data_IF_178335310903
#
_entry.id   IF_178335310903
#
_cell.length_a   1.000
_cell.length_b   1.000
_cell.length_c   1.000
_cell.angle_alpha   90.00
_cell.angle_beta   90.00
_cell.angle_gamma   90.00
#
_symmetry.space_group_name_H-M   'P 1'
#
loop_
_entity.id
_entity.type
_entity.pdbx_description
1 polymer ?
#
# COMPACT_ATOMS: atom_id res chain seq x y z
N UNK A 1 -45.79 2.76 6.43
CA UNK A 1 -44.98 1.66 6.76
C UNK A 1 -44.95 0.49 5.83
N UNK A 2 -45.83 0.50 4.62
CA UNK A 2 -45.66 -0.03 3.40
C UNK A 2 -45.10 -0.15 1.77
N UNK A 3 -44.99 0.82 1.46
CA UNK A 3 -44.42 1.04 0.38
C UNK A 3 -43.00 0.86 0.13
N UNK A 4 -42.03 1.26 1.10
CA UNK A 4 -40.90 1.61 1.32
C UNK A 4 -40.14 0.31 1.28
N UNK A 5 -40.38 -0.51 2.02
CA UNK A 5 -39.40 -1.75 2.75
C UNK A 5 -40.34 -2.61 1.13
N UNK A 6 -41.10 -2.47 0.65
CA UNK A 6 -41.29 -3.24 -0.34
C UNK A 6 -40.53 -2.75 -1.80
N UNK A 7 -40.30 -1.49 -1.71
CA UNK A 7 -39.24 -1.03 -2.88
C UNK A 7 -37.46 -1.01 -2.46
N UNK A 8 -37.52 -1.66 -1.18
CA UNK A 8 -36.17 -1.89 -0.67
C UNK A 8 -36.06 -3.22 -1.26
N UNK A 9 -36.89 -4.22 -0.68
CA UNK A 9 -36.85 -5.98 -1.07
C UNK A 9 -37.05 -5.99 -2.57
N UNK A 10 -37.89 -5.21 -3.15
CA UNK A 10 -38.17 -5.57 -4.78
C UNK A 10 -36.80 -5.18 -5.17
N UNK A 11 -36.20 -3.64 -5.04
CA UNK A 11 -34.82 -3.20 -5.60
C UNK A 11 -33.60 -4.39 -5.48
N UNK A 12 -33.68 -4.92 -3.83
CA UNK A 12 -32.47 -6.42 -3.86
C UNK A 12 -32.69 -7.33 -5.00
N UNK A 13 -33.98 -7.82 -4.71
CA UNK A 13 -34.28 -8.64 -5.28
C UNK A 13 -34.51 -8.57 -6.98
N UNK A 14 -35.12 -7.57 -8.08
CA UNK A 14 -34.90 -7.12 -9.18
C UNK A 14 -33.29 -6.63 -9.66
N UNK A 15 -31.85 -6.49 -8.68
CA UNK A 15 -31.22 -6.61 -9.07
C UNK A 15 -30.04 -7.69 -9.04
N UNK A 16 -30.80 -8.68 -8.30
CA UNK A 16 -30.17 -9.95 -8.25
C UNK A 16 -30.21 -10.82 -9.63
N UNK A 17 -31.11 -10.19 -10.68
CA UNK A 17 -31.03 -10.65 -11.28
C UNK A 17 -30.60 -10.63 -13.36
N UNK A 18 -29.91 -9.41 -12.58
CA UNK A 18 -29.55 -8.36 -13.97
C UNK A 18 -27.83 -8.92 -14.01
N UNK A 19 -26.98 -9.52 -15.53
CA UNK A 19 -26.43 -9.78 -15.80
C UNK A 19 -24.81 -8.50 -15.19
N UNK A 20 -25.35 -7.32 -14.63
CA UNK A 20 -24.26 -6.35 -14.71
C UNK A 20 -23.48 -5.78 -13.61
N UNK A 21 -22.65 -6.73 -12.68
CA UNK A 21 -22.16 -6.64 -11.35
C UNK A 21 -21.55 -5.01 -10.57
N UNK A 22 -21.62 -4.12 -11.39
CA UNK A 22 -21.03 -3.02 -11.01
C UNK A 22 -21.91 -1.83 -10.99
N UNK A 23 -23.31 -1.55 -12.17
CA UNK A 23 -24.01 -0.45 -11.87
C UNK A 23 -24.92 -0.68 -11.12
N UNK A 24 -25.29 -2.05 -10.96
CA UNK A 24 -26.21 -2.49 -9.58
C UNK A 24 -25.47 -2.23 -8.18
N UNK A 25 -24.20 -2.10 -7.88
CA UNK A 25 -23.55 -1.68 -6.79
C UNK A 25 -23.45 -0.16 -6.46
N UNK A 26 -23.44 0.43 -7.63
CA UNK A 26 -23.07 2.55 -7.62
C UNK A 26 -24.79 2.47 -7.07
N UNK A 27 -25.90 2.13 -7.90
CA UNK A 27 -27.14 2.53 -7.60
C UNK A 27 -27.58 1.98 -6.17
N UNK A 28 -27.21 0.56 -5.78
CA UNK A 28 -27.84 -0.06 -4.23
C UNK A 28 -26.83 1.74 -3.11
N UNK A 29 -26.00 1.33 -3.35
CA UNK A 29 -25.32 2.35 -2.65
C UNK A 29 -25.97 4.13 -2.25
N UNK A 30 -26.21 4.70 -3.65
CA UNK A 30 -26.50 5.68 -4.13
C UNK A 30 -28.13 5.51 -2.95
N UNK A 31 -28.96 4.42 -3.34
CA UNK A 31 -30.42 4.50 -2.99
C UNK A 31 -30.06 4.84 -1.00
N UNK A 32 -29.22 4.05 -0.35
CA UNK A 32 -28.50 3.58 0.83
C UNK A 32 -28.35 5.21 1.53
N UNK A 33 -27.62 6.30 0.48
CA UNK A 33 -27.28 7.14 1.09
C UNK A 33 -28.24 8.77 0.47
N UNK A 34 -29.15 8.33 -0.41
CA UNK A 34 -30.61 9.05 -0.32
C UNK A 34 -30.94 8.78 0.97
N UNK A 35 -31.47 7.98 1.78
CA UNK A 35 -32.17 7.68 2.55
C UNK A 35 -31.38 8.33 3.38
N UNK A 36 -30.65 8.61 3.74
CA UNK A 36 -29.76 9.63 4.78
C UNK A 36 -29.91 11.04 4.67
N UNK A 37 -30.83 11.55 2.99
CA UNK A 37 -30.35 13.40 2.92
C UNK A 37 -31.52 13.78 3.29
N UNK A 38 -32.81 13.06 3.81
CA UNK A 38 -33.93 14.11 3.79
C UNK A 38 -34.12 14.58 5.25
N UNK A 39 -33.62 15.72 5.53
CA UNK A 39 -34.42 16.38 6.90
C UNK A 39 -35.79 18.06 6.61
N UNK A 40 -36.44 17.48 6.56
CA UNK A 40 -37.38 18.85 6.09
C UNK A 40 -36.87 19.99 7.00
N UNK A 41 -36.66 21.17 6.33
CA UNK A 41 -36.86 22.70 6.63
C UNK A 41 -37.97 23.12 6.71
N UNK A 42 -38.41 23.20 8.14
CA UNK A 42 -40.09 23.83 8.43
C UNK A 42 -39.86 25.33 8.90
N UNK A 43 -40.33 26.30 7.90
CA UNK A 43 -40.50 27.85 8.69
C UNK A 43 -41.87 27.64 9.06
N UNK A 44 -42.18 28.19 10.18
CA UNK A 44 -42.67 29.14 11.05
C UNK A 44 -44.17 28.38 11.32
N UNK A 45 -44.92 29.75 11.98
CA UNK A 45 -45.31 28.71 13.93
C UNK A 45 -47.06 28.93 14.01
N UNK A 46 -47.40 28.95 15.35
CA UNK A 46 -48.02 28.01 16.21
C UNK A 46 -49.52 27.84 15.88
N UNK A 47 -50.09 26.72 15.69
CA UNK A 47 -51.57 26.16 16.82
C UNK A 47 -52.03 25.19 17.31
N UNK A 48 -52.70 24.76 18.33
CA UNK A 48 -53.11 23.71 18.88
C UNK A 48 -53.98 23.16 17.74
N UNK A 49 -53.69 21.22 18.43
CA UNK A 49 -54.18 20.40 18.24
C UNK A 49 -53.67 19.36 18.52
N UNK A 50 -54.35 18.23 18.85
CA UNK A 50 -54.08 17.13 20.27
C UNK A 50 -54.34 15.93 19.07
N UNK A 51 -53.32 14.65 18.49
CA UNK A 51 -53.80 13.60 18.90
C UNK A 51 -52.71 12.29 18.18
N UNK A 52 -52.24 11.81 18.32
CA UNK A 52 -51.67 10.29 18.41
C UNK A 52 -51.08 9.99 17.55
N UNK A 53 -50.39 8.96 17.18
CA UNK A 53 -49.75 8.09 16.30
C UNK A 53 -48.00 8.97 15.65
N UNK A 54 -46.72 7.73 16.36
CA UNK A 54 -46.20 7.14 15.48
C UNK A 54 -45.23 7.53 14.75
N UNK A 55 -44.40 8.37 15.82
CA UNK A 55 -43.10 9.17 15.26
C UNK A 55 -42.12 7.81 15.59
N UNK A 56 -41.86 6.33 14.92
CA UNK A 56 -41.02 5.75 14.96
C UNK A 56 -39.78 6.05 13.94
N UNK A 57 -38.40 6.72 14.85
CA UNK A 57 -37.38 7.04 13.99
C UNK A 57 -36.83 5.34 13.82
N UNK A 58 -35.91 5.44 12.30
CA UNK A 58 -35.26 4.69 11.48
C UNK A 58 -34.63 2.96 11.98
N UNK A 59 -34.66 3.21 13.50
CA UNK A 59 -33.94 2.08 14.21
C UNK A 59 -34.84 0.96 14.39
N UNK A 60 -35.79 0.51 13.66
CA UNK A 60 -36.45 -0.64 13.77
C UNK A 60 -36.68 -1.71 12.83
N UNK A 61 -35.36 -1.12 12.23
CA UNK A 61 -35.33 -1.89 10.35
C UNK A 61 -34.53 -3.46 10.76
N UNK A 62 -33.52 -3.32 11.48
CA UNK A 62 -32.67 -4.44 11.75
C UNK A 62 -32.86 -5.65 12.11
N UNK A 63 -33.34 -5.33 13.59
CA UNK A 63 -34.29 -6.60 14.49
C UNK A 63 -35.04 -7.50 13.22
N UNK A 64 -35.87 -7.24 12.04
CA UNK A 64 -36.89 -7.83 11.41
C UNK A 64 -36.03 -8.22 10.38
N UNK A 65 -34.57 -7.94 9.98
CA UNK A 65 -34.19 -8.71 8.69
C UNK A 65 -33.71 -10.01 8.89
N UNK A 66 -33.92 -11.12 8.34
CA UNK A 66 -33.66 -12.28 7.80
C UNK A 66 -31.66 -12.21 8.41
N UNK A 67 -31.46 -13.07 9.12
CA UNK A 67 -29.69 -13.40 9.18
C UNK A 67 -28.80 -13.12 8.08
N UNK A 68 -29.53 -14.04 7.08
CA UNK A 68 -28.56 -14.07 6.07
C UNK A 68 -28.67 -13.05 4.81
N UNK A 69 -29.69 -12.18 5.24
CA UNK A 69 -29.97 -10.73 4.49
C UNK A 69 -29.05 -9.56 5.40
N UNK A 70 -29.05 -9.90 6.50
CA UNK A 70 -28.26 -9.10 7.52
C UNK A 70 -26.10 -9.36 7.02
N UNK A 71 -25.98 -10.51 6.96
CA UNK A 71 -24.77 -10.70 6.47
C UNK A 71 -24.32 -10.56 5.10
N UNK A 72 -25.47 -10.68 3.91
CA UNK A 72 -25.02 -10.00 2.83
C UNK A 72 -24.90 -8.66 2.92
N UNK A 73 -25.77 -8.28 3.18
CA UNK A 73 -25.32 -6.57 3.57
C UNK A 73 -23.90 -6.65 3.94
N UNK A 74 -23.83 -6.99 5.09
CA UNK A 74 -22.44 -6.58 6.10
C UNK A 74 -21.10 -7.04 5.32
N UNK A 75 -21.75 -8.15 4.25
CA UNK A 75 -20.45 -8.38 3.09
C UNK A 75 -20.32 -7.27 2.44
N UNK A 76 -21.16 -6.09 2.11
CA UNK A 76 -20.83 -5.00 1.16
C UNK A 76 -20.12 -4.29 1.38
N UNK A 77 -20.38 -4.12 3.19
CA UNK A 77 -19.76 -2.58 4.22
C UNK A 77 -18.73 -2.29 4.26
N UNK A 78 -17.94 -1.12 4.23
CA UNK A 78 -16.30 -1.22 4.45
C UNK A 78 -16.37 -1.85 6.22
N UNK A 79 -15.07 -2.08 6.58
CA UNK A 79 -14.89 -2.84 7.64
C UNK A 79 -15.29 -2.18 8.88
N UNK A 80 -14.76 -0.71 8.82
CA UNK A 80 -15.47 0.01 9.90
C UNK A 80 -17.06 0.29 9.75
N UNK A 81 -17.78 0.44 8.56
CA UNK A 81 -19.30 0.55 8.77
C UNK A 81 -19.52 -0.91 9.51
N UNK A 82 -19.01 -2.01 9.31
CA UNK A 82 -19.69 -3.49 10.19
C UNK A 82 -19.65 -2.86 12.06
N UNK A 83 -18.39 -2.05 12.00
CA UNK A 83 -18.23 -2.13 13.30
C UNK A 83 -19.27 -0.95 14.33
N UNK A 84 -19.68 -0.13 13.69
CA UNK A 84 -20.38 0.77 13.43
C UNK A 84 -21.93 0.01 13.62
N UNK A 85 -22.13 -0.89 12.69
CA UNK A 85 -23.36 -1.78 12.93
C UNK A 85 -23.54 -2.54 14.10
N UNK A 86 -22.27 -2.80 15.00
CA UNK A 86 -22.71 -3.64 15.95
C UNK A 86 -23.20 -2.39 16.99
N UNK A 87 -23.22 -1.39 16.78
CA UNK A 87 -23.79 -0.29 17.79
C UNK A 87 -25.47 0.04 17.82
N UNK A 88 -25.99 -0.76 16.66
CA UNK A 88 -27.35 -0.22 16.16
C UNK A 88 -28.25 -0.89 17.17
N UNK A 89 -28.19 -2.18 17.54
CA UNK A 89 -28.95 -2.92 18.35
C UNK A 89 -28.32 -4.52 19.10
N UNK A 90 -28.71 -5.11 20.07
CA UNK A 90 -28.57 -6.23 20.30
C UNK A 90 -28.24 -7.22 19.71
N UNK A 91 -28.93 -7.63 19.23
CA UNK A 91 -28.45 -8.36 18.04
C UNK A 91 -27.62 -8.94 16.90
N UNK A 92 -27.37 -7.69 16.26
CA UNK A 92 -26.32 -6.77 15.62
C UNK A 92 -24.96 -6.58 16.42
N UNK A 93 -25.04 -6.87 17.71
CA UNK A 93 -23.76 -6.89 18.46
C UNK A 93 -23.59 -8.20 18.75
N UNK A 94 -24.46 -9.16 19.03
CA UNK A 94 -24.25 -10.75 18.86
C UNK A 94 -23.67 -11.08 17.71
N UNK A 95 -24.12 -10.72 16.74
CA UNK A 95 -23.51 -11.13 15.18
C UNK A 95 -22.53 -10.78 14.58
N UNK A 96 -22.02 -9.53 15.11
CA UNK A 96 -20.43 -8.66 15.02
C UNK A 96 -19.80 -8.90 16.21
N UNK A 97 -19.96 -10.27 16.75
CA UNK A 97 -19.13 -9.87 18.13
C UNK A 97 -17.49 -10.05 17.97
N UNK A 98 -17.15 -10.88 16.67
CA UNK A 98 -15.73 -11.42 16.50
C UNK A 98 -14.64 -10.09 16.69
N UNK A 99 -13.17 -10.11 17.15
CA UNK A 99 -12.74 -9.24 17.37
C UNK A 99 -12.08 -7.99 16.13
N UNK A 100 -12.42 -8.97 15.04
CA UNK A 100 -11.96 -7.78 13.53
C UNK A 100 -12.93 -6.95 13.39
N UNK A 101 -14.41 -7.33 14.06
CA UNK A 101 -15.68 -6.12 14.02
C UNK A 101 -15.62 -4.99 14.71
N UNK A 102 -14.71 -5.48 16.14
CA UNK A 102 -14.67 -4.41 17.19
C UNK A 102 -13.32 -3.22 16.79
N UNK A 103 -12.43 -3.55 15.55
CA UNK A 103 -11.38 -2.83 16.11
C UNK A 103 -11.62 -1.80 14.82
N UNK A 104 -12.02 -0.61 14.95
CA UNK A 104 -11.85 1.14 14.03
C UNK A 104 -10.02 1.19 13.34
N UNK A 105 -10.25 0.69 11.85
CA UNK A 105 -9.25 0.91 11.44
C UNK A 105 -8.80 2.28 10.51
N UNK A 106 -8.35 3.53 10.77
CA UNK A 106 -8.30 5.05 10.81
C UNK A 106 -7.48 5.17 9.44
N UNK A 107 -7.04 4.26 8.68
CA UNK A 107 -6.44 4.04 7.75
C UNK A 107 -7.43 3.92 6.28
N UNK A 108 -8.47 3.25 6.98
CA UNK A 108 -9.94 3.00 6.68
C UNK A 108 -11.09 4.26 6.39
N UNK A 109 -11.99 4.12 5.30
CA UNK A 109 -12.94 5.10 5.80
C UNK A 109 -13.94 5.30 7.38
N UNK A 110 -13.87 6.00 7.95
CA UNK A 110 -14.49 5.89 9.39
C UNK A 110 -15.55 6.92 9.12
N UNK A 111 -17.15 6.52 9.24
CA UNK A 111 -18.27 7.04 9.11
C UNK A 111 -18.10 8.23 10.14
N UNK A 112 -18.50 9.79 9.27
CA UNK A 112 -18.40 10.65 10.19
C UNK A 112 -18.99 10.71 11.22
N UNK A 113 -19.68 10.42 11.69
CA UNK A 113 -20.93 10.55 12.62
C UNK A 113 -19.62 9.63 14.09
N UNK A 114 -19.20 8.55 13.63
CA UNK A 114 -17.96 7.71 14.82
C UNK A 114 -16.99 8.67 14.87
N UNK A 115 -16.49 8.89 13.86
CA UNK A 115 -14.93 10.23 13.58
C UNK A 115 -15.06 11.72 14.09
N UNK A 116 -16.73 12.21 14.96
CA UNK A 116 -16.85 13.44 15.29
C UNK A 116 -17.38 13.33 16.99
N UNK A 117 -17.77 11.62 17.34
CA UNK A 117 -18.16 11.38 18.39
C UNK A 117 -16.87 11.49 19.22
N UNK A 118 -15.92 10.46 18.71
CA UNK A 118 -14.01 10.45 19.03
C UNK A 118 -13.14 11.96 19.11
N UNK A 119 -13.42 12.41 17.65
CA UNK A 119 -12.66 13.52 17.43
C UNK A 119 -13.22 14.62 17.51
N UNK A 120 -14.39 14.85 17.72
CA UNK A 120 -15.02 16.05 17.53
C UNK A 120 -15.65 17.06 18.62
N UNK A 121 -14.65 16.72 20.26
CA UNK A 121 -14.71 17.41 21.25
C UNK A 121 -13.71 18.24 21.05
N UNK A 122 -13.29 19.67 21.60
CA UNK A 122 -12.45 20.29 22.42
C UNK A 122 -11.05 19.42 22.22
N UNK A 123 -11.34 18.76 23.60
CA UNK A 123 -9.96 18.04 24.22
C UNK A 123 -9.76 16.72 23.62
N UNK A 124 -10.36 17.10 22.82
CA UNK A 124 -9.85 14.82 22.04
C UNK A 124 -8.66 14.68 21.76
N UNK A 125 -7.92 15.80 21.34
CA UNK A 125 -6.52 15.29 20.99
C UNK A 125 -5.74 16.64 21.62
N UNK A 126 -5.86 16.73 22.83
CA UNK A 126 -5.16 17.45 23.81
C UNK A 126 -4.25 16.55 24.73
N UNK A 127 -4.40 15.58 24.46
CA UNK A 127 -3.48 14.39 25.33
C UNK A 127 -2.59 13.58 23.89
N UNK A 128 -2.66 14.03 23.03
CA UNK A 128 -1.99 13.58 21.83
C UNK A 128 -0.82 14.19 21.71
N UNK A 129 0.32 13.59 21.53
CA UNK A 129 1.89 14.06 21.14
C UNK A 129 1.36 14.53 20.01
N UNK A 130 2.78 15.53 19.61
CA UNK A 130 2.52 16.08 17.97
C UNK A 130 2.63 15.02 17.32
N UNK A 131 3.75 13.63 17.31
CA UNK A 131 4.02 12.45 16.66
C UNK A 131 2.76 12.04 16.54
N UNK A 132 1.44 11.73 17.50
CA UNK A 132 0.56 10.99 17.14
C UNK A 132 -1.00 11.71 16.72
N UNK A 133 -0.80 12.91 16.92
CA UNK A 133 -1.30 13.94 15.76
C UNK A 133 -1.25 13.86 14.39
N UNK A 134 -0.04 14.27 13.84
CA UNK A 134 0.53 13.77 12.61
C UNK A 134 0.67 12.30 12.02
N UNK A 135 0.16 11.60 13.06
CA UNK A 135 -0.23 10.26 12.53
C UNK A 135 -1.71 10.11 12.26
N UNK A 136 -2.33 10.14 13.31
CA UNK A 136 -3.50 11.05 13.03
C UNK A 136 -4.59 11.02 12.11
N UNK A 137 -3.44 12.41 11.42
CA UNK A 137 -3.94 13.12 10.45
C UNK A 137 -3.26 12.38 9.31
N UNK A 138 -2.27 11.33 8.98
CA UNK A 138 -2.07 10.61 8.07
C UNK A 138 -2.65 9.60 7.57
N UNK A 139 -3.29 8.84 8.67
CA UNK A 139 -4.28 8.06 8.85
C UNK A 139 -5.61 8.21 8.31
N UNK A 140 -6.11 9.78 8.77
CA UNK A 140 -7.00 9.91 8.11
C UNK A 140 -7.01 10.54 6.30
N UNK A 141 -6.26 11.03 6.10
CA UNK A 141 -5.22 10.93 4.88
C UNK A 141 -5.50 10.13 4.07
N UNK A 142 -4.55 9.03 4.33
CA UNK A 142 -4.77 7.73 3.55
C UNK A 142 -6.33 7.20 3.72
N UNK A 143 -7.19 7.34 4.33
CA UNK A 143 -8.66 7.03 4.69
C UNK A 143 -8.90 6.90 3.50
N UNK A 144 -9.45 8.20 2.79
CA UNK A 144 -10.18 8.59 1.80
C UNK A 144 -10.93 9.41 1.72
N UNK A 145 -11.53 9.44 3.55
CA UNK A 145 -12.22 10.68 4.14
C UNK A 145 -12.00 11.97 4.35
N UNK A 146 -12.24 12.68 3.02
CA UNK A 146 -12.41 14.43 3.17
C UNK A 146 -12.59 14.85 4.37
N UNK A 147 -13.75 14.71 4.58
CA UNK A 147 -14.61 14.97 5.41
C UNK A 147 -14.27 14.89 7.15
N UNK A 148 -13.70 14.06 6.76
CA UNK A 148 -13.14 13.71 8.51
C UNK A 148 -11.43 14.01 8.55
N UNK A 149 -10.35 14.37 7.52
CA UNK A 149 -9.57 15.27 7.14
C UNK A 149 -10.04 16.57 7.69
N UNK A 150 -10.81 16.91 6.92
CA UNK A 150 -11.16 18.99 6.57
C UNK A 150 -11.59 18.75 8.27
N UNK A 151 -12.67 17.81 9.17
CA UNK A 151 -12.88 18.65 10.49
C UNK A 151 -11.45 18.26 11.50
N UNK A 152 -10.17 17.88 11.50
CA UNK A 152 -9.13 17.73 11.62
C UNK A 152 -8.41 19.06 11.80
N UNK A 153 -8.42 19.45 10.54
CA UNK A 153 -7.62 20.87 10.02
C UNK A 153 -8.56 22.10 10.11
N UNK A 154 -9.73 21.73 10.59
CA UNK A 154 -10.69 23.28 11.49
C UNK A 154 -10.00 23.35 12.63
N UNK A 155 -9.42 22.54 13.12
CA UNK A 155 -8.76 22.80 14.49
C UNK A 155 -7.61 23.83 14.55
N UNK A 156 -7.36 24.69 15.12
CA UNK A 156 -6.37 25.28 15.55
C UNK A 156 -4.66 24.25 16.00
N UNK A 157 -4.86 23.57 16.09
CA UNK A 157 -4.17 22.56 16.59
C UNK A 157 -2.99 21.50 15.61
N UNK A 158 -4.16 21.69 14.60
CA UNK A 158 -3.93 21.04 13.17
C UNK A 158 -3.60 21.74 12.17
N UNK A 159 -3.79 23.36 12.60
CA UNK A 159 -3.48 24.42 11.13
C UNK A 159 -2.06 24.44 9.84
N UNK A 160 -1.24 23.24 10.87
CA UNK A 160 0.19 23.25 10.00
C UNK A 160 -0.13 21.86 9.04
N UNK A 161 -0.23 22.21 7.63
CA UNK A 161 0.21 20.99 7.03
C UNK A 161 1.06 20.75 6.82
N UNK A 162 1.16 19.33 6.57
CA UNK A 162 2.83 18.59 6.29
C UNK A 162 2.81 17.76 5.04
N UNK A 163 4.15 18.05 5.13
CA UNK A 163 4.29 16.87 3.88
C UNK A 163 4.22 15.61 4.20
N UNK A 164 3.90 15.08 5.29
CA UNK A 164 3.83 13.48 5.06
C UNK A 164 2.14 13.10 5.50
N UNK A 165 1.17 14.01 5.66
CA UNK A 165 -0.39 13.53 5.32
C UNK A 165 -0.25 13.78 3.68
N UNK A 166 0.41 14.68 2.82
CA UNK A 166 0.16 14.83 1.62
C UNK A 166 0.92 13.11 1.58
N UNK A 167 1.82 13.02 1.55
CA UNK A 167 2.74 11.55 1.19
C UNK A 167 1.88 10.64 1.40
N UNK A 168 1.22 10.45 2.50
CA UNK A 168 0.02 9.49 3.25
C UNK A 168 -1.02 9.23 2.44
N UNK A 169 -1.50 10.43 1.77
CA UNK A 169 -2.65 10.25 0.87
C UNK A 169 -2.31 9.82 -0.44
N UNK A 170 -0.91 10.47 -0.95
CA UNK A 170 -0.30 10.24 -2.11
C UNK A 170 0.03 8.28 -2.64
N UNK A 171 0.61 7.73 -1.52
CA UNK A 171 0.69 6.73 -1.47
C UNK A 171 -0.25 5.35 -1.48
N UNK A 172 -1.52 5.96 -0.58
CA UNK A 172 -2.82 5.34 -0.85
C UNK A 172 -4.22 5.89 -1.79
N UNK A 173 -3.21 6.14 -2.56
CA UNK A 173 -4.13 6.47 -4.13
C UNK A 173 -4.89 7.59 -3.83
N UNK A 174 -5.37 8.73 -2.80
CA UNK A 174 -6.57 9.38 -2.55
C UNK A 174 -6.46 10.34 -3.34
N UNK A 175 -6.18 10.66 -4.66
CA UNK A 175 -6.55 11.56 -5.40
C UNK A 175 -7.39 12.89 -4.83
N UNK A 176 -8.26 12.80 -4.41
CA UNK A 176 -9.51 13.67 -4.00
C UNK A 176 -8.91 14.30 -2.56
N UNK A 177 -8.38 13.71 -1.68
CA UNK A 177 -7.62 14.47 -0.87
C UNK A 177 -5.89 15.33 -1.21
N UNK A 178 -5.42 14.65 -2.02
CA UNK A 178 -4.11 15.32 -2.51
C UNK A 178 -4.56 16.50 -3.54
N UNK A 179 -5.79 16.79 -4.03
CA UNK A 179 -6.41 17.98 -4.86
C UNK A 179 -6.76 18.95 -3.75
N UNK A 180 -7.36 18.90 -2.52
CA UNK A 180 -7.58 19.35 -1.56
C UNK A 180 -6.30 19.74 -0.91
N UNK A 181 -5.47 18.96 -0.70
CA UNK A 181 -4.28 19.45 0.22
C UNK A 181 -3.57 20.49 -0.49
N UNK A 182 -3.76 20.08 -1.63
CA UNK A 182 -2.94 21.43 -2.96
C UNK A 182 -3.77 22.40 -3.03
N UNK A 183 -4.82 22.82 -2.71
CA UNK A 183 -5.60 24.02 -2.51
C UNK A 183 -5.43 24.81 -1.28
N UNK A 184 -4.88 23.96 -0.34
CA UNK A 184 -5.06 24.14 1.45
C UNK A 184 -3.46 24.61 1.15
N UNK A 185 -3.06 24.84 0.45
CA UNK A 185 -1.23 25.02 0.36
C UNK A 185 -0.40 24.37 1.17
N UNK A 186 -0.74 23.20 0.83
CA UNK A 186 0.23 22.08 2.09
C UNK A 186 1.11 22.22 0.85
N UNK A 187 2.36 21.97 1.50
CA UNK A 187 3.86 21.49 0.91
C UNK A 187 4.19 20.78 0.76
N UNK A 188 4.73 20.25 -0.49
CA UNK A 188 5.23 19.11 -0.82
C UNK A 188 6.48 18.74 -1.26
N UNK A 189 7.68 17.52 -1.10
CA UNK A 189 8.90 17.63 -1.64
C UNK A 189 8.86 16.46 -2.51
N UNK A 190 9.89 16.06 -2.38
CA UNK A 190 10.15 15.13 -3.53
C UNK A 190 9.75 13.47 -2.79
N UNK A 191 9.27 13.50 -1.74
CA UNK A 191 8.93 12.23 -0.95
C UNK A 191 7.35 12.19 -1.51
N UNK A 192 6.86 13.03 -2.00
CA UNK A 192 5.35 12.79 -1.65
C UNK A 192 5.01 12.15 -3.01
N UNK A 193 5.69 12.15 -4.37
CA UNK A 193 5.92 11.62 -5.64
C UNK A 193 6.83 10.41 -5.41
N UNK A 194 7.86 10.28 -4.69
CA UNK A 194 8.01 9.29 -4.29
C UNK A 194 7.36 7.76 -3.39
N UNK A 195 6.50 8.51 -2.43
CA UNK A 195 5.31 7.52 -2.28
C UNK A 195 4.39 6.88 -2.69
N UNK A 196 3.70 8.22 -3.84
CA UNK A 196 3.19 7.46 -4.68
C UNK A 196 3.62 6.68 -5.65
N UNK A 197 4.99 6.59 -6.51
CA UNK A 197 5.66 6.09 -7.09
C UNK A 197 5.80 4.07 -6.50
N UNK A 198 6.30 4.65 -5.56
CA UNK A 198 6.65 3.30 -4.35
C UNK A 198 4.96 2.36 -4.15
N UNK A 199 4.27 3.01 -4.29
CA UNK A 199 2.26 2.11 -3.99
C UNK A 199 2.21 2.10 -5.34
N UNK A 200 2.63 2.45 -6.49
CA UNK A 200 2.33 2.36 -7.69
C UNK A 200 1.18 3.06 -8.30
N UNK A 201 1.09 4.38 -7.75
CA UNK A 201 -0.25 5.08 -7.85
C UNK A 201 -0.24 5.71 -9.17
N UNK A 202 -0.15 5.30 -10.31
CA UNK A 202 0.01 6.05 -11.59
C UNK A 202 -0.51 7.19 -11.64
N UNK A 203 -1.92 6.90 -11.64
CA UNK A 203 -2.91 8.31 -11.43
C UNK A 203 -2.17 9.43 -10.72
N UNK A 204 -2.10 9.17 -9.37
CA UNK A 204 -1.33 10.24 -8.94
C UNK A 204 0.13 10.63 -9.01
N UNK A 205 1.07 9.97 -9.60
CA UNK A 205 2.13 10.56 -10.04
C UNK A 205 2.24 11.18 -11.18
N UNK A 206 1.32 10.83 -12.48
CA UNK A 206 1.12 11.76 -13.53
C UNK A 206 0.24 13.03 -13.03
N UNK A 207 -0.49 12.97 -12.17
CA UNK A 207 -1.01 14.34 -11.31
C UNK A 207 0.01 15.61 -10.73
N UNK A 208 0.98 15.18 -9.84
CA UNK A 208 2.60 15.39 -9.12
C UNK A 208 2.86 15.78 -10.11
N UNK A 209 3.33 15.16 -10.56
CA UNK A 209 4.17 15.88 -11.89
C UNK A 209 3.73 16.82 -12.58
N UNK A 210 2.70 16.66 -13.44
CA UNK A 210 2.32 17.45 -13.47
C UNK A 210 1.67 19.50 -13.40
N UNK A 211 1.37 19.19 -12.37
CA UNK A 211 1.00 20.13 -10.86
C UNK A 211 2.60 20.66 -10.29
N UNK A 212 3.97 20.21 -10.88
CA UNK A 212 5.10 21.06 -10.75
C UNK A 212 5.22 20.68 -9.40
N UNK A 213 5.15 19.37 -8.77
CA UNK A 213 5.74 18.58 -7.64
C UNK A 213 7.42 18.24 -7.97
N UNK A 214 8.25 18.91 -7.07
CA UNK A 214 9.70 18.50 -7.62
C UNK A 214 9.66 17.04 -7.38
N UNK A 215 10.69 16.72 -8.27
CA UNK A 215 10.70 15.16 -8.62
C UNK A 215 12.26 14.69 -9.65
N UNK A 216 12.43 13.76 -9.10
CA UNK A 216 14.00 12.88 -10.16
C UNK A 216 13.76 12.22 -10.85
N UNK A 217 13.62 12.06 -11.40
CA UNK A 217 12.97 11.30 -12.92
C UNK A 217 13.95 9.80 -12.74
N UNK A 218 15.24 10.07 -12.47
CA UNK A 218 15.64 8.91 -12.61
C UNK A 218 15.92 8.07 -11.11
N UNK A 219 15.51 8.97 -10.06
CA UNK A 219 15.74 8.10 -8.83
C UNK A 219 13.87 7.25 -8.64
N UNK A 220 13.03 8.15 -9.29
CA UNK A 220 11.65 7.22 -8.99
C UNK A 220 11.66 6.11 -10.25
N UNK A 221 12.34 6.57 -11.05
CA UNK A 221 12.40 4.98 -11.56
C UNK A 221 13.45 3.99 -10.88
N UNK A 222 14.08 4.29 -10.41
CA UNK A 222 14.51 3.48 -9.49
C UNK A 222 13.71 2.66 -8.46
N UNK A 223 13.09 3.25 -7.92
CA UNK A 223 11.81 3.01 -6.63
C UNK A 223 11.03 2.26 -7.58
N UNK A 224 10.38 2.81 -8.66
CA UNK A 224 9.20 2.12 -9.55
C UNK A 224 9.79 0.74 -9.70
N UNK A 225 10.32 0.40 -9.85
CA UNK A 225 11.14 -0.48 -10.42
C UNK A 225 11.77 -1.45 -9.34
N UNK A 226 11.89 -1.00 -8.19
CA UNK A 226 12.22 -1.63 -6.74
C UNK A 226 11.10 -2.28 -6.28
N UNK A 227 9.98 -1.57 -6.35
CA UNK A 227 8.52 -1.94 -6.02
C UNK A 227 7.82 -2.73 -6.81
N UNK A 228 8.36 -2.86 -8.48
CA UNK A 228 7.42 -4.15 -9.07
C UNK A 228 6.65 -3.23 -10.24
N UNK A 229 6.38 -2.06 -9.84
CA UNK A 229 5.59 -1.09 -10.89
C UNK A 229 5.77 -0.97 -11.98
N UNK A 230 5.51 -1.95 -12.97
CA UNK A 230 5.81 -1.81 -14.84
C UNK A 230 5.32 -0.54 -14.95
N UNK A 231 3.77 -1.01 -14.94
CA UNK A 231 3.47 0.75 -15.44
C UNK A 231 3.66 1.56 -15.37
N UNK A 232 4.07 2.15 -13.65
CA UNK A 232 4.82 3.10 -13.59
C UNK A 232 6.11 2.91 -14.17
N UNK A 233 7.00 2.57 -14.44
CA UNK A 233 8.18 2.45 -15.29
C UNK A 233 7.96 2.60 -16.34
N UNK A 234 7.18 2.36 -17.27
CA UNK A 234 6.70 2.33 -18.60
C UNK A 234 6.59 3.79 -18.60
N UNK A 235 5.76 4.38 -17.82
CA UNK A 235 4.74 5.54 -18.12
C UNK A 235 6.56 7.02 -17.46
N UNK A 236 7.29 6.19 -17.14
CA UNK A 236 8.47 7.22 -16.75
C UNK A 236 9.41 7.34 -17.72
N UNK A 237 9.57 6.08 -17.93
CA UNK A 237 10.46 6.18 -19.52
C UNK A 237 10.00 6.91 -20.46
N UNK A 238 8.53 6.85 -20.66
CA UNK A 238 7.76 7.36 -21.73
C UNK A 238 8.39 9.08 -21.62
N UNK A 239 7.84 9.47 -20.64
CA UNK A 239 7.94 10.62 -19.80
C UNK A 239 9.96 11.18 -19.89
N UNK A 240 10.30 10.24 -20.10
CA UNK A 240 11.82 10.75 -20.41
C UNK A 240 12.58 10.62 -19.31
N UNK A 241 12.23 9.19 -18.36
CA UNK A 241 13.47 9.36 -17.07
C UNK A 241 14.42 8.50 -17.76
N UNK A 242 15.71 9.06 -17.43
CA UNK A 242 16.82 8.52 -18.05
C UNK A 242 17.23 6.65 -17.52
N UNK A 243 17.23 5.85 -18.22
CA UNK A 243 17.35 4.24 -18.46
C UNK A 243 18.79 4.15 -18.21
N UNK A 244 19.32 3.96 -17.64
CA UNK A 244 20.63 3.24 -16.45
C UNK A 244 20.23 1.82 -15.60
N UNK A 245 21.52 1.10 -15.61
CA UNK A 245 22.04 -0.02 -14.65
C UNK A 245 21.04 0.01 -13.19
N UNK A 246 20.86 1.37 -12.98
CA UNK A 246 20.25 1.22 -11.48
C UNK A 246 18.60 0.80 -11.51
N UNK A 247 17.86 1.23 -12.74
CA UNK A 247 16.47 0.40 -12.76
C UNK A 247 15.94 -0.96 -12.74
N UNK A 248 17.24 -1.63 -13.10
CA UNK A 248 17.12 -3.20 -13.54
C UNK A 248 17.50 -3.91 -11.99
N UNK A 249 18.86 -3.42 -11.90
CA UNK A 249 19.39 -3.53 -10.15
C UNK A 249 18.08 -3.54 -8.85
N UNK A 250 18.06 -2.34 -9.01
CA UNK A 250 16.74 -2.37 -7.80
C UNK A 250 15.75 -3.34 -8.24
N UNK A 251 15.46 -3.53 -9.11
CA UNK A 251 14.31 -4.98 -9.82
C UNK A 251 14.67 -6.06 -9.39
N UNK A 252 16.37 -6.13 -9.36
CA UNK A 252 16.46 -7.54 -9.27
C UNK A 252 16.94 -8.07 -7.63
N UNK A 253 17.50 -6.68 -7.06
CA UNK A 253 17.67 -6.85 -5.20
C UNK A 253 15.69 -6.93 -4.62
N UNK A 254 14.93 -6.73 -5.11
CA UNK A 254 13.67 -6.95 -5.04
C UNK A 254 12.41 -8.11 -5.47
N UNK A 255 13.53 -8.64 -6.36
CA UNK A 255 13.27 -10.34 -6.60
C UNK A 255 12.07 -10.02 -8.22
N UNK A 256 12.40 -8.83 -8.99
CA UNK A 256 10.79 -8.60 -10.08
C UNK A 256 11.76 -8.97 -11.36
N UNK A 257 12.32 -10.36 -11.28
CA UNK A 257 12.55 -10.84 -12.66
C UNK A 257 12.52 -10.37 -13.94
N UNK A 258 10.76 -10.77 -14.30
CA UNK A 258 10.33 -10.48 -15.45
C UNK A 258 10.28 -8.36 -15.84
N UNK A 259 10.58 -8.02 -14.98
CA UNK A 259 10.35 -6.53 -14.71
C UNK A 259 11.82 -6.47 -15.53
N UNK A 260 13.14 -6.79 -14.32
CA UNK A 260 14.33 -6.61 -14.34
C UNK A 260 14.60 -7.04 -15.61
N UNK A 261 14.21 -7.96 -16.46
CA UNK A 261 14.88 -8.68 -17.86
C UNK A 261 13.97 -7.60 -18.85
N UNK A 262 12.88 -7.04 -18.77
CA UNK A 262 12.32 -6.10 -19.56
C UNK A 262 13.41 -4.94 -19.65
N UNK A 263 14.13 -4.32 -18.84
CA UNK A 263 14.52 -3.35 -18.00
C UNK A 263 16.08 -3.29 -18.89
N UNK A 264 16.50 -4.56 -18.67
CA UNK A 264 17.53 -4.95 -19.68
C UNK A 264 17.78 -4.59 -20.71
N UNK A 265 16.41 -5.32 -21.76
CA UNK A 265 16.58 -5.22 -23.01
C UNK A 265 17.24 -4.05 -24.04
N UNK A 266 17.00 -2.93 -23.62
CA UNK A 266 17.26 -1.88 -23.66
C UNK A 266 18.90 -1.46 -24.28
N UNK A 267 19.45 -1.60 -22.86
CA UNK A 267 20.50 -1.47 -22.23
C UNK A 267 21.94 -2.03 -22.93
N UNK A 268 23.19 -1.62 -22.99
CA UNK A 268 24.17 -1.87 -23.50
C UNK A 268 25.42 -2.40 -22.13
N UNK A 269 26.35 -3.42 -22.05
CA UNK A 269 26.87 -4.05 -20.89
C UNK A 269 27.54 -3.20 -20.05
N UNK A 270 28.42 -1.87 -21.10
CA UNK A 270 28.76 -0.62 -20.37
C UNK A 270 27.73 0.37 -19.64
N UNK A 271 26.06 0.38 -19.68
CA UNK A 271 25.15 1.32 -19.01
C UNK A 271 24.54 0.18 -17.68
N UNK A 272 25.12 -0.72 -18.02
CA UNK A 272 23.96 -2.29 -17.01
C UNK A 272 25.00 -2.38 -15.98
N UNK A 273 26.41 -2.15 -16.08
CA UNK A 273 27.55 -2.22 -15.02
C UNK A 273 27.58 -3.38 -14.34
N UNK A 274 27.75 -4.90 -15.42
CA UNK A 274 27.53 -5.87 -14.78
C UNK A 274 27.39 -6.66 -13.24
N UNK A 275 28.96 -6.30 -12.45
CA UNK A 275 29.21 -6.66 -11.23
C UNK A 275 28.04 -6.03 -10.21
N UNK A 276 27.92 -4.81 -10.83
CA UNK A 276 26.60 -4.46 -9.76
C UNK A 276 25.19 -5.56 -9.72
N UNK A 277 25.11 -5.72 -11.59
CA UNK A 277 23.75 -6.03 -11.91
C UNK A 277 23.71 -8.07 -11.00
N UNK A 278 25.04 -8.73 -11.22
CA UNK A 278 25.46 -9.56 -10.48
C UNK A 278 24.94 -9.90 -9.15
N UNK A 279 25.53 -8.51 -8.53
CA UNK A 279 25.52 -8.70 -6.71
C UNK A 279 23.87 -8.75 -6.09
N UNK A 280 22.83 -7.56 -7.03
CA UNK A 280 22.08 -7.48 -7.05
C UNK A 280 20.84 -8.98 -7.60
N UNK A 281 21.03 -9.09 -8.51
CA UNK A 281 20.43 -11.11 -8.49
C UNK A 281 21.03 -12.16 -7.57
N UNK A 282 22.09 -11.55 -6.85
CA UNK A 282 22.21 -12.83 -6.09
C UNK A 282 21.73 -12.80 -4.88
N UNK A 283 21.40 -11.33 -4.80
CA UNK A 283 20.49 -10.85 -3.23
C UNK A 283 19.42 -11.25 -3.67
N UNK A 284 18.97 -10.70 -4.61
CA UNK A 284 16.92 -10.70 -4.66
C UNK A 284 16.35 -11.81 -5.36
N UNK A 285 17.13 -12.28 -6.46
CA UNK A 285 16.62 -13.42 -7.72
C UNK A 285 16.76 -14.84 -6.97
N UNK A 286 16.21 -15.74 -7.57
CA UNK A 286 16.52 -17.51 -7.47
C UNK A 286 17.79 -17.58 -8.01
N UNK A 287 18.60 -18.70 -7.96
CA UNK A 287 19.98 -19.22 -8.48
C UNK A 287 20.13 -19.84 -9.80
N UNK A 288 18.70 -19.95 -10.19
CA UNK A 288 18.41 -20.37 -11.86
C UNK A 288 18.31 -18.52 -12.55
N UNK A 289 17.87 -17.92 -12.42
CA UNK A 289 18.19 -16.42 -12.31
C UNK A 289 19.39 -15.88 -12.74
N UNK A 290 20.43 -15.98 -11.36
CA UNK A 290 21.37 -16.28 -11.55
C UNK A 290 22.27 -16.57 -12.19
N UNK A 291 22.27 -18.09 -12.50
CA UNK A 291 23.36 -18.32 -13.19
C UNK A 291 22.63 -17.99 -15.27
N UNK A 292 21.47 -17.44 -15.67
CA UNK A 292 20.96 -17.34 -16.54
C UNK A 292 21.54 -16.05 -17.18
N UNK A 293 21.83 -14.72 -16.04
CA UNK A 293 22.34 -13.56 -16.13
C UNK A 293 23.85 -13.96 -15.92
N UNK A 294 24.68 -14.81 -15.35
CA UNK A 294 25.92 -14.87 -15.68
C UNK A 294 26.20 -15.08 -16.64
N UNK A 295 25.74 -16.50 -17.14
CA UNK A 295 25.72 -17.30 -18.39
C UNK A 295 25.65 -15.62 -19.92
N UNK A 296 24.63 -14.92 -19.85
CA UNK A 296 24.76 -13.84 -20.39
C UNK A 296 25.59 -12.60 -20.51
N UNK A 297 25.54 -12.45 -19.65
CA UNK A 297 26.99 -11.06 -19.29
C UNK A 297 27.94 -11.66 -19.01
N UNK A 298 28.61 -12.68 -18.43
CA UNK A 298 29.69 -13.22 -18.61
C UNK A 298 30.53 -13.82 -19.21
N UNK A 299 29.60 -15.13 -19.13
CA UNK A 299 29.91 -16.46 -20.16
C UNK A 299 30.01 -15.67 -21.81
N UNK A 300 28.88 -15.39 -22.07
CA UNK A 300 28.70 -15.16 -23.53
C UNK A 300 28.86 -13.49 -23.94
N UNK A 301 28.98 -13.02 -23.04
CA UNK A 301 29.55 -11.45 -23.04
C UNK A 301 28.46 -10.69 -24.32
N UNK A 302 27.39 -10.09 -24.11
CA UNK A 302 26.72 -9.44 -25.02
C UNK A 302 27.76 -8.31 -25.89
N UNK A 303 28.22 -8.56 -26.81
CA UNK A 303 28.48 -7.81 -28.24
C UNK A 303 29.79 -7.37 -27.77
N UNK A 304 30.48 -8.00 -26.60
CA UNK A 304 32.00 -7.51 -26.10
C UNK A 304 32.42 -8.46 -25.12
N UNK A 305 33.94 -8.93 -25.94
CA UNK A 305 35.28 -9.82 -25.65
C UNK A 305 34.84 -10.14 -24.14
N UNK A 306 34.31 -11.54 -24.15
CA UNK A 306 34.02 -12.56 -23.01
C UNK A 306 35.80 -12.65 -22.42
N UNK A 307 35.47 -12.06 -21.08
CA UNK A 307 36.46 -12.58 -20.01
C UNK A 307 36.03 -12.75 -18.59
N UNK A 308 36.41 -13.94 -18.19
CA UNK A 308 36.14 -14.63 -17.46
C UNK A 308 36.57 -13.68 -15.70
N UNK A 309 36.01 -14.38 -14.60
CA UNK A 309 36.52 -13.36 -13.45
C UNK A 309 37.66 -12.61 -13.23
N UNK A 310 39.11 -12.28 -13.95
CA UNK A 310 39.63 -11.46 -14.25
C UNK A 310 39.24 -9.87 -14.63
N UNK A 311 38.05 -9.78 -15.24
CA UNK A 311 37.73 -8.57 -15.65
C UNK A 311 36.55 -8.42 -14.65
N UNK A 312 36.19 -8.81 -13.84
CA UNK A 312 35.25 -8.42 -12.30
C UNK A 312 35.91 -7.70 -11.56
N UNK A 313 37.41 -8.10 -10.99
CA UNK A 313 37.96 -7.43 -10.07
C UNK A 313 37.84 -8.29 -8.92
N UNK A 314 38.47 -8.40 -7.30
CA UNK A 314 38.52 -9.41 -6.70
C UNK A 314 37.15 -8.82 -5.84
N UNK A 315 37.60 -7.05 -5.74
CA UNK A 315 36.59 -6.42 -4.60
C UNK A 315 34.90 -6.49 -5.38
N UNK A 316 35.17 -6.79 -6.48
CA UNK A 316 33.26 -6.96 -7.24
C UNK A 316 32.84 -7.87 -7.00
N UNK A 317 34.22 -9.66 -7.25
CA UNK A 317 33.86 -10.71 -7.00
C UNK A 317 33.33 -11.36 -5.57
N UNK A 318 33.80 -10.54 -4.14
CA UNK A 318 33.85 -10.27 -2.84
C UNK A 318 32.25 -9.73 -2.74
N UNK A 319 31.85 -8.52 -3.39
CA UNK A 319 30.60 -8.07 -2.92
C UNK A 319 28.89 -9.08 -4.09
N UNK A 320 29.60 -9.96 -4.76
CA UNK A 320 28.77 -10.86 -5.36
C UNK A 320 28.72 -12.13 -4.69
N UNK A 321 29.92 -12.81 -4.24
CA UNK A 321 29.44 -13.73 -3.09
C UNK A 321 28.74 -13.09 -1.28
N UNK A 322 29.38 -12.01 -0.91
CA UNK A 322 28.46 -11.46 0.10
C UNK A 322 27.00 -11.45 0.10
N UNK A 323 26.68 -11.12 -1.45
CA UNK A 323 25.28 -10.37 -1.48
C UNK A 323 24.53 -12.12 -1.54
N UNK A 324 25.01 -13.22 -2.32
CA UNK A 324 24.76 -14.13 -2.13
C UNK A 324 24.50 -14.76 -0.69
N UNK A 325 25.42 -14.64 0.33
CA UNK A 325 25.28 -15.01 1.35
C UNK A 325 24.05 -14.41 2.19
N UNK A 326 24.04 -13.12 1.96
CA UNK A 326 22.91 -12.61 2.66
C UNK A 326 21.65 -12.46 2.08
N UNK A 327 21.27 -13.39 0.74
CA UNK A 327 20.50 -13.35 0.14
C UNK A 327 19.13 -14.02 1.11
N UNK A 328 17.77 -13.10 1.16
CA UNK A 328 16.94 -13.90 2.40
C UNK A 328 16.10 -14.70 1.28
N UNK A 329 16.05 -15.17 0.12
CA UNK A 329 16.18 -16.32 -0.59
C UNK A 329 16.09 -17.71 0.03
N UNK A 330 15.53 -18.97 0.02
CA UNK A 330 15.85 -20.43 0.46
C UNK A 330 16.58 -20.94 -0.64
N UNK A 331 17.23 -20.56 -1.52
CA UNK A 331 18.24 -20.89 -2.17
C UNK A 331 19.63 -20.38 -2.21
N UNK A 332 19.63 -19.43 -0.76
CA UNK A 332 21.21 -18.68 -0.91
C UNK A 332 22.71 -19.46 -0.85
N UNK A 333 22.36 -20.65 -0.46
CA UNK A 333 23.66 -21.96 -0.62
C UNK A 333 24.17 -22.18 -1.45
N UNK A 334 22.72 -22.63 -2.17
CA UNK A 334 23.25 -22.94 -3.36
C UNK A 334 23.85 -22.33 -4.41
N UNK A 335 23.06 -20.71 -4.32
CA UNK A 335 24.24 -19.80 -4.82
C UNK A 335 25.58 -19.50 -4.56
N UNK A 336 25.75 -19.52 -3.22
CA UNK A 336 27.21 -18.98 -2.64
C UNK A 336 27.94 -20.36 -3.16
N UNK A 337 27.87 -22.06 -2.52
CA UNK A 337 28.63 -23.09 -3.47
C UNK A 337 28.68 -23.18 -5.35
N UNK A 338 27.82 -22.57 -5.96
CA UNK A 338 27.70 -22.49 -7.45
C UNK A 338 28.51 -21.23 -8.06
N UNK A 339 28.65 -20.10 -7.20
CA UNK A 339 29.46 -19.06 -7.46
C UNK A 339 31.48 -19.45 -6.60
N UNK A 340 31.44 -20.24 -5.51
CA UNK A 340 32.71 -20.67 -4.98
C UNK A 340 33.15 -21.41 -6.21
N UNK A 341 32.75 -22.65 -6.68
CA UNK A 341 32.60 -23.41 -7.90
C UNK A 341 33.44 -22.69 -9.15
N UNK A 342 32.79 -21.17 -9.36
CA UNK A 342 33.95 -20.50 -10.09
C UNK A 342 34.79 -19.72 -9.87
N UNK A 343 35.49 -19.67 -8.68
CA UNK A 343 36.38 -19.52 -7.91
C UNK A 343 35.84 -17.88 -7.66
N UNK A 344 35.24 -17.80 -6.67
CA UNK A 344 34.93 -16.66 -6.14
C UNK A 344 35.59 -16.87 -4.49
N UNK A 345 36.12 -15.80 -3.85
CA UNK A 345 36.95 -15.46 -3.25
C UNK A 345 35.80 -15.98 -1.36
N UNK A 346 36.61 -16.82 -0.85
CA UNK A 346 36.05 -17.28 0.89
C UNK A 346 36.03 -15.74 1.61
N UNK A 347 35.29 -15.25 1.83
CA UNK A 347 35.75 -13.57 2.33
C UNK A 347 34.48 -13.33 3.50
N UNK A 348 34.98 -13.28 4.71
CA UNK A 348 34.94 -12.53 5.74
C UNK A 348 33.63 -11.57 5.92
N UNK A 349 33.47 -10.76 4.75
CA UNK A 349 32.32 -9.50 4.53
C UNK A 349 30.96 -10.38 4.02
N UNK A 350 31.22 -11.83 3.46
CA UNK A 350 29.94 -12.51 3.25
C UNK A 350 29.13 -13.48 4.78
N UNK A 351 29.82 -13.41 5.56
CA UNK A 351 30.03 -13.65 6.78
C UNK A 351 28.76 -12.53 7.77
N UNK A 352 30.06 -11.52 7.36
CA UNK A 352 28.67 -10.33 8.56
C UNK A 352 27.42 -9.98 7.73
N UNK A 353 27.23 -9.78 6.51
CA UNK A 353 26.48 -9.68 5.21
C UNK A 353 25.39 -10.50 5.71
N UNK A 354 25.82 -12.21 5.50
CA UNK A 354 24.61 -12.82 6.01
C UNK A 354 23.95 -13.00 7.56
N UNK A 355 24.69 -12.38 8.48
CA UNK A 355 24.49 -12.11 9.69
C UNK A 355 23.60 -10.84 9.79
N UNK A 356 24.13 -9.84 9.06
CA UNK A 356 22.80 -8.70 8.59
C UNK A 356 21.57 -8.37 8.04
N UNK A 357 21.46 -9.66 7.23
CA UNK A 357 20.47 -10.01 6.07
C UNK A 357 19.74 -10.78 7.43
N UNK A 358 20.13 -11.85 8.62
CA UNK A 358 19.14 -12.46 9.70
C UNK A 358 18.70 -11.23 10.58
N UNK A 359 19.72 -10.27 10.97
CA UNK A 359 18.68 -9.22 11.95
C UNK A 359 17.95 -9.18 11.21
N UNK A 360 17.79 -8.18 9.65
CA UNK A 360 16.83 -7.48 9.46
C UNK A 360 15.58 -8.25 8.91
N UNK A 361 15.79 -9.81 8.84
CA UNK A 361 14.99 -10.73 8.22
C UNK A 361 13.89 -10.84 10.02
N UNK A 362 14.68 -10.76 11.10
CA UNK A 362 14.27 -11.33 12.52
C UNK A 362 12.97 -9.97 12.97
N UNK A 363 14.00 -8.64 12.37
CA UNK A 363 13.05 -7.26 12.72
C UNK A 363 11.68 -7.06 11.67
N UNK A 364 11.66 -7.79 10.98
CA UNK A 364 10.29 -8.01 9.99
C UNK A 364 9.02 -8.53 10.36
N UNK A 365 9.37 -9.57 11.57
CA UNK A 365 8.55 -10.08 12.68
C UNK A 365 8.35 -11.40 12.42
N UNK A 366 7.70 -12.13 12.88
CA UNK A 366 7.81 -13.63 13.09
C UNK A 366 6.63 -14.63 12.33
N UNK A 367 7.43 -15.75 11.57
CA UNK A 367 6.88 -16.63 11.34
C UNK A 367 7.52 -17.84 12.06
N UNK A 368 6.64 -18.67 12.41
CA UNK A 368 7.66 -19.97 12.93
C UNK A 368 8.62 -21.06 12.43
N UNK A 369 8.86 -20.84 11.08
CA UNK A 369 9.93 -21.04 10.99
C UNK A 369 11.70 -20.82 10.54
N UNK A 370 11.77 -19.16 11.19
CA UNK A 370 12.83 -18.33 11.10
C UNK A 370 13.47 -18.48 11.98
N UNK A 371 13.31 -19.10 13.18
CA UNK A 371 14.60 -19.88 14.16
C UNK A 371 15.75 -20.52 13.65
N UNK A 372 14.85 -21.71 13.55
CA UNK A 372 15.87 -22.85 12.45
C UNK A 372 16.00 -22.66 11.37
N UNK A 373 16.13 -21.53 10.88
CA UNK A 373 16.97 -20.89 9.40
C UNK A 373 17.75 -20.42 9.91
N UNK A 374 17.89 -19.25 10.77
CA UNK A 374 18.60 -18.83 11.15
C UNK A 374 19.43 -19.12 11.95
N UNK A 375 19.89 -20.66 12.92
CA UNK A 375 20.46 -20.80 13.53
C UNK A 375 21.66 -21.73 12.48
N UNK A 376 21.08 -22.21 11.26
CA UNK A 376 21.70 -22.93 10.13
C UNK A 376 22.35 -22.13 9.22
N UNK A 377 21.65 -20.61 9.16
CA UNK A 377 22.76 -19.66 8.17
C UNK A 377 23.86 -19.06 9.24
N UNK A 378 23.74 -19.20 10.55
CA UNK A 378 25.14 -18.28 11.71
C UNK A 378 25.87 -19.76 11.51
N UNK A 379 25.89 -20.83 11.89
CA UNK A 379 27.39 -22.28 11.82
C UNK A 379 27.58 -22.37 10.56
N UNK A 380 27.22 -22.13 9.18
CA UNK A 380 27.91 -21.88 8.16
C UNK A 380 28.41 -20.75 7.37
N UNK A 381 28.07 -19.54 8.13
CA UNK A 381 28.52 -18.34 7.66
C UNK A 381 30.33 -18.17 8.92
N UNK A 382 30.28 -19.63 9.52
CA UNK A 382 31.79 -19.29 9.80
C UNK A 382 32.39 -20.50 9.72
N UNK A 383 32.41 -20.85 8.27
CA UNK A 383 33.01 -22.16 7.80
C UNK A 383 33.29 -21.46 6.17
#
# INVERSE_FOLDING_TARGET
MKPVCKLLVSLVFSFASLPYGLVTRALLARAILRLRGHAPVNRQPPHKQESTRGNAAPARIWPQLQPELAELIAGFLPRNELATLRLVNKAAAAQFSKAQHKIIKLSLPVPRHVFMHRWGGPDATHQLTLEERIKLLCLTGASGSLENLKLLYSRAEFAVCTTEVFAAAAEAGRICICRWLRRVECPWSEDVVEAAVRAGQLAICKWLIKEGCPNQLRRLLTVAAGAGHRDVCEWLLEFGAPLGGRGPRAAARAGHVALMERLLQPLTCQQVGVPKLLAAVAEGCDLPTLQRVYCTFVESGRGDVVVGIGRLGEAAAARVIAAAAGSPTPDWQAKVEWLRSRGYPRDASACESAVDALAAAAAAGPSSNTLSYSQTKSDLACF
#
